data_IF_450122226735
#
_entry.id   IF_450122226735
#
_cell.length_a   1.000
_cell.length_b   1.000
_cell.length_c   1.000
_cell.angle_alpha   90.00
_cell.angle_beta   90.00
_cell.angle_gamma   90.00
#
_symmetry.space_group_name_H-M   'P 1'
#
loop_
_entity.id
_entity.type
_entity.pdbx_description
1 polymer ?
#
# COMPACT_ATOMS: atom_id res chain seq x y z
N UNK A 1 -3.87 -21.65 2.46
CA UNK A 1 -3.22 -20.62 2.79
C UNK A 1 -4.17 -19.93 3.80
N UNK A 2 -5.32 -19.17 3.95
CA UNK A 2 -6.24 -18.20 4.62
C UNK A 2 -6.96 -19.10 6.43
N UNK A 3 -7.01 -20.16 5.24
CA UNK A 3 -7.57 -21.94 6.86
C UNK A 3 -6.34 -21.91 7.99
N UNK A 4 -5.11 -21.71 7.17
CA UNK A 4 -3.61 -21.84 8.37
C UNK A 4 -4.05 -20.25 9.16
N UNK A 5 -4.00 -19.47 8.73
CA UNK A 5 -3.96 -18.33 9.38
C UNK A 5 -5.48 -17.94 10.27
N UNK A 6 -6.81 -18.60 9.87
CA UNK A 6 -7.50 -18.92 10.62
C UNK A 6 -7.60 -19.52 12.34
N UNK A 7 -6.35 -20.63 12.43
CA UNK A 7 -5.55 -21.36 13.51
C UNK A 7 -4.78 -20.65 14.53
N UNK A 8 -4.05 -19.57 14.31
CA UNK A 8 -3.23 -19.08 14.69
C UNK A 8 -3.47 -18.35 15.85
N UNK A 9 -2.65 -17.68 16.68
CA UNK A 9 -2.40 -16.91 17.55
C UNK A 9 -2.60 -15.57 16.72
N UNK A 10 -3.32 -14.35 17.76
CA UNK A 10 -3.27 -13.16 17.11
C UNK A 10 -2.15 -12.70 17.14
N UNK A 11 -1.07 -12.88 18.16
CA UNK A 11 0.94 -12.50 17.95
C UNK A 11 1.04 -13.17 16.23
N UNK A 12 0.90 -14.50 15.99
CA UNK A 12 1.20 -14.94 15.43
C UNK A 12 1.45 -14.28 13.73
N UNK A 13 -0.24 -14.00 13.92
CA UNK A 13 -0.77 -13.31 12.92
C UNK A 13 -0.03 -11.79 12.25
N UNK A 14 -0.35 -11.01 13.64
CA UNK A 14 0.67 -10.18 13.37
C UNK A 14 2.03 -10.01 12.69
N UNK A 15 2.62 -11.47 13.35
CA UNK A 15 4.27 -11.77 13.14
C UNK A 15 3.96 -11.96 11.56
N UNK A 16 3.52 -12.80 11.00
CA UNK A 16 2.97 -12.80 9.54
C UNK A 16 2.83 -11.70 8.84
N UNK A 17 1.91 -11.08 9.37
CA UNK A 17 1.71 -9.97 8.28
C UNK A 17 2.74 -8.30 8.40
N UNK A 18 3.26 -8.69 9.49
CA UNK A 18 4.62 -7.80 9.04
C UNK A 18 5.43 -8.43 8.57
N UNK A 19 5.67 -9.45 8.11
CA UNK A 19 6.83 -10.07 7.73
C UNK A 19 6.45 -9.98 5.99
N UNK A 20 5.05 -10.04 6.01
CA UNK A 20 4.93 -9.88 4.31
C UNK A 20 4.67 -8.49 4.15
N UNK A 21 4.39 -7.16 4.92
CA UNK A 21 4.67 -5.84 5.08
C UNK A 21 6.16 -5.35 4.81
N UNK A 22 7.00 -6.13 5.39
CA UNK A 22 8.33 -5.97 5.19
C UNK A 22 9.09 -6.11 3.78
N UNK A 23 8.45 -7.71 3.47
CA UNK A 23 8.94 -8.35 2.39
C UNK A 23 8.38 -7.50 1.14
N UNK A 24 7.44 -7.25 0.94
CA UNK A 24 6.96 -5.74 -0.27
C UNK A 24 7.57 -4.71 -0.40
N UNK A 25 8.18 -4.11 1.32
CA UNK A 25 9.12 -3.10 1.62
C UNK A 25 10.04 -3.12 1.13
N UNK A 26 10.96 -4.60 0.96
CA UNK A 26 12.18 -4.74 0.90
C UNK A 26 12.12 -4.91 -0.96
N UNK A 27 11.00 -5.10 -1.44
CA UNK A 27 10.88 -5.49 -3.49
C UNK A 27 11.16 -4.14 -3.62
N UNK A 28 10.25 -3.25 -2.80
CA UNK A 28 10.42 -2.18 -2.47
C UNK A 28 11.87 -1.20 -3.10
N UNK A 29 12.46 -0.93 -1.90
CA UNK A 29 13.42 -0.59 -2.10
C UNK A 29 14.37 -0.70 -3.01
N UNK A 30 14.97 -1.86 -2.69
CA UNK A 30 15.26 -3.16 -4.15
C UNK A 30 15.27 -2.78 -5.71
N UNK A 31 14.19 -2.57 -6.00
CA UNK A 31 13.50 -2.69 -7.39
C UNK A 31 13.55 -1.02 -7.81
N UNK A 32 13.06 -0.20 -6.69
CA UNK A 32 13.81 1.51 -7.31
C UNK A 32 15.19 1.72 -7.14
N UNK A 33 15.90 0.82 -6.24
CA UNK A 33 17.41 1.01 -6.37
C UNK A 33 18.27 0.45 -7.56
N UNK A 34 18.02 -0.86 -7.70
CA UNK A 34 18.03 -0.98 -9.02
C UNK A 34 17.87 -0.43 -10.45
N UNK A 35 16.43 0.37 -10.46
CA UNK A 35 16.12 1.30 -11.92
C UNK A 35 17.21 2.15 -11.49
N UNK A 36 17.22 2.82 -10.28
CA UNK A 36 18.39 4.21 -10.73
C UNK A 36 19.62 4.14 -10.47
N UNK A 37 20.18 2.39 -10.51
CA UNK A 37 21.46 2.36 -10.46
C UNK A 37 21.31 2.37 -12.41
N UNK A 38 20.69 1.49 -12.77
CA UNK A 38 20.42 1.36 -14.17
C UNK A 38 20.57 2.36 -15.29
N UNK A 39 19.38 3.70 -14.63
CA UNK A 39 19.50 4.83 -14.71
C UNK A 39 20.90 5.70 -14.61
N UNK A 40 21.95 5.63 -14.00
CA UNK A 40 23.18 5.92 -13.49
C UNK A 40 22.34 7.40 -13.13
N UNK A 41 21.60 7.51 -11.91
CA UNK A 41 20.96 8.77 -11.01
C UNK A 41 21.53 8.40 -9.94
N UNK A 42 22.71 9.75 -9.79
CA UNK A 42 22.64 9.95 -8.29
C UNK A 42 21.73 10.25 -7.63
N UNK A 43 22.00 10.07 -6.09
CA UNK A 43 20.94 10.05 -5.25
C UNK A 43 21.46 10.51 -3.74
N UNK A 44 20.24 10.82 -2.68
CA UNK A 44 20.86 11.15 -1.44
C UNK A 44 20.76 9.45 -1.03
N UNK A 45 21.30 9.51 0.34
CA UNK A 45 21.35 8.07 1.12
C UNK A 45 20.02 8.39 2.06
N UNK A 46 18.98 7.23 2.37
CA UNK A 46 18.23 7.57 3.55
C UNK A 46 18.74 8.34 4.65
N UNK A 47 18.42 8.84 5.62
CA UNK A 47 18.30 9.37 6.71
C UNK A 47 17.98 8.42 8.08
N UNK A 48 18.38 8.65 9.20
CA UNK A 48 17.65 7.38 10.13
C UNK A 48 16.02 8.12 10.19
N UNK A 49 15.68 9.64 10.12
CA UNK A 49 14.07 9.92 10.30
C UNK A 49 13.24 9.49 9.08
N UNK A 50 13.91 9.33 8.02
CA UNK A 50 13.33 8.56 6.85
C UNK A 50 12.97 7.09 7.24
N UNK A 51 13.96 6.30 7.89
CA UNK A 51 13.71 5.14 8.13
C UNK A 51 12.86 4.73 9.27
N UNK A 52 12.56 5.80 10.30
CA UNK A 52 12.24 5.90 11.30
C UNK A 52 10.65 5.91 10.77
N UNK A 53 9.94 6.43 9.83
CA UNK A 53 8.79 6.72 9.25
C UNK A 53 8.57 5.38 8.77
N UNK A 54 9.21 5.23 7.79
CA UNK A 54 9.41 3.89 7.08
C UNK A 54 8.72 2.83 8.11
N UNK A 55 9.46 2.64 9.17
CA UNK A 55 9.30 1.78 10.14
C UNK A 55 7.95 1.83 10.59
N UNK A 56 7.27 3.18 10.57
CA UNK A 56 5.95 3.26 11.36
C UNK A 56 4.88 3.14 10.25
N UNK A 57 5.46 3.13 9.27
CA UNK A 57 4.18 3.18 7.98
C UNK A 57 3.99 1.99 8.11
N UNK A 58 5.30 0.58 7.95
CA UNK A 58 5.32 -0.86 8.20
C UNK A 58 4.26 -1.46 9.23
N UNK A 59 4.54 -0.38 10.41
CA UNK A 59 2.92 -0.66 11.23
C UNK A 59 1.73 -0.77 10.95
N UNK A 60 1.69 0.64 10.36
CA UNK A 60 0.34 0.78 10.75
C UNK A 60 -0.17 0.18 8.94
N UNK A 61 0.55 0.03 8.39
CA UNK A 61 0.17 -1.61 7.28
C UNK A 61 -0.07 -2.55 7.65
N UNK A 62 0.70 -3.52 8.47
CA UNK A 62 0.21 -4.43 9.60
C UNK A 62 -1.19 -4.08 9.48
N UNK A 63 -1.84 -3.25 10.47
CA UNK A 63 -2.50 -2.89 11.23
C UNK A 63 -3.66 -3.11 10.40
N UNK A 64 -3.42 -2.54 8.98
CA UNK A 64 -4.77 -2.38 8.29
C UNK A 64 -4.78 -3.63 7.50
N UNK A 65 -3.65 -4.45 6.95
CA UNK A 65 -4.07 -5.64 6.72
C UNK A 65 -4.30 -6.86 7.91
N UNK A 66 -4.17 -6.56 9.03
CA UNK A 66 -4.89 -7.15 9.90
C UNK A 66 -6.66 -7.04 10.18
N UNK A 67 -6.70 -5.77 9.81
CA UNK A 67 -7.91 -5.14 9.85
C UNK A 67 -8.95 -5.99 8.89
N UNK A 68 -8.19 -5.83 7.54
CA UNK A 68 -8.60 -6.52 6.12
C UNK A 68 -9.13 -8.02 6.80
N UNK A 69 -8.23 -8.77 7.26
CA UNK A 69 -7.91 -10.11 7.89
C UNK A 69 -9.68 -10.37 8.37
N UNK A 70 -9.35 -9.27 9.53
CA UNK A 70 -10.89 -9.31 10.36
C UNK A 70 -11.86 -9.24 9.51
N UNK A 71 -12.09 -8.26 8.82
CA UNK A 71 -13.30 -7.87 8.16
C UNK A 71 -13.49 -9.27 6.83
N UNK A 72 -12.65 -9.87 6.43
CA UNK A 72 -12.94 -11.09 5.76
C UNK A 72 -13.25 -12.08 6.49
N UNK A 73 -12.79 -12.14 7.88
CA UNK A 73 -13.21 -13.44 8.77
C UNK A 73 -14.43 -13.32 9.41
N UNK A 74 -15.10 -12.09 9.14
CA UNK A 74 -16.75 -10.98 9.51
C UNK A 74 -17.02 -11.32 8.04
N UNK A 75 -17.20 -11.32 7.18
CA UNK A 75 -17.59 -11.90 6.07
C UNK A 75 -18.47 -10.24 5.12
N UNK A 76 -17.46 -9.10 5.96
CA UNK A 76 -17.71 -7.91 5.25
C UNK A 76 -16.20 -7.84 4.11
N UNK A 77 -15.47 -8.50 3.93
CA UNK A 77 -14.84 -8.49 2.91
C UNK A 77 -14.92 -10.50 1.98
N UNK A 78 -15.10 -10.80 0.79
CA UNK A 78 -15.26 -11.64 0.01
C UNK A 78 -14.30 -11.85 -0.86
N UNK A 79 -13.73 -13.35 -1.34
CA UNK A 79 -12.93 -13.18 -2.14
C UNK A 79 -13.14 -14.62 -2.60
N UNK A 80 -12.81 -14.81 -4.35
CA UNK A 80 -12.44 -15.94 -5.20
C UNK A 80 -11.26 -16.65 -5.38
N UNK A 81 -11.21 -17.74 -4.99
CA UNK A 81 -9.84 -18.35 -5.08
C UNK A 81 -9.75 -18.86 -6.39
N UNK A 82 -10.75 -19.27 -7.29
CA UNK A 82 -10.81 -19.45 -8.44
C UNK A 82 -9.71 -19.38 -9.36
N UNK A 83 -8.90 -20.10 -10.10
CA UNK A 83 -7.20 -20.09 -11.10
C UNK A 83 -8.53 -19.76 -12.26
N UNK A 84 -9.36 -18.85 -12.68
CA UNK A 84 -9.60 -18.58 -14.11
C UNK A 84 -9.71 -17.59 -14.67
N UNK A 85 -9.99 -17.06 -15.82
CA UNK A 85 -9.60 -15.66 -16.65
C UNK A 85 -9.74 -14.85 -15.75
N UNK A 86 -10.76 -14.36 -15.18
CA UNK A 86 -11.46 -13.57 -14.42
C UNK A 86 -10.25 -12.79 -13.32
N UNK A 87 -9.35 -13.89 -12.95
CA UNK A 87 -8.32 -13.14 -12.39
C UNK A 87 -7.60 -11.68 -13.16
N UNK A 88 -7.72 -12.22 -14.42
CA UNK A 88 -6.78 -10.83 -15.38
C UNK A 88 -7.69 -9.74 -15.00
N UNK A 89 -9.21 -10.30 -15.39
CA UNK A 89 -10.36 -9.35 -15.21
C UNK A 89 -10.04 -8.48 -14.05
N UNK A 90 -10.21 -9.13 -13.16
CA UNK A 90 -10.38 -8.61 -11.45
C UNK A 90 -8.82 -7.42 -11.21
N UNK A 91 -8.06 -8.11 -11.95
CA UNK A 91 -6.70 -7.29 -11.66
C UNK A 91 -6.73 -6.21 -12.50
N UNK A 92 -7.43 -5.92 -13.64
CA UNK A 92 -7.45 -4.70 -14.51
C UNK A 92 -8.47 -3.75 -13.61
N UNK A 93 -9.55 -4.32 -12.87
CA UNK A 93 -10.89 -3.66 -12.45
C UNK A 93 -10.16 -3.38 -11.03
N UNK A 94 -9.62 -4.00 -9.91
CA UNK A 94 -9.02 -3.49 -8.97
C UNK A 94 -7.95 -2.45 -9.11
N UNK A 95 -7.11 -2.42 -10.47
CA UNK A 95 -6.38 -1.52 -10.37
C UNK A 95 -6.63 -0.26 -11.11
N UNK A 96 -7.41 0.14 -11.58
CA UNK A 96 -8.08 1.09 -12.36
C UNK A 96 -9.06 2.23 -10.92
N UNK A 97 -10.11 0.60 -10.09
CA UNK A 97 -10.52 1.12 -9.29
C UNK A 97 -9.77 2.02 -8.34
N UNK A 98 -8.63 1.55 -7.83
CA UNK A 98 -7.72 1.78 -6.86
C UNK A 98 -7.41 3.21 -7.23
N UNK A 99 -6.60 3.09 -7.98
CA UNK A 99 -6.23 4.46 -8.82
C UNK A 99 -7.13 5.91 -9.40
N UNK A 100 -8.93 5.43 -9.63
CA UNK A 100 -9.60 6.36 -9.81
C UNK A 100 -9.71 6.65 -8.20
N UNK A 101 -10.06 5.42 -7.30
CA UNK A 101 -9.93 6.27 -5.82
C UNK A 101 -8.78 6.90 -4.88
N UNK A 102 -7.52 6.78 -5.21
CA UNK A 102 -6.36 7.54 -5.21
C UNK A 102 -6.59 8.90 -5.78
N UNK A 103 -7.23 8.89 -7.09
CA UNK A 103 -7.21 10.44 -8.04
C UNK A 103 -8.16 10.86 -7.20
N UNK A 104 -9.47 10.43 -6.48
CA UNK A 104 -10.28 11.55 -5.96
C UNK A 104 -10.39 11.63 -4.60
N UNK A 105 -9.29 10.84 -3.77
CA UNK A 105 -9.15 11.23 -2.57
C UNK A 105 -7.72 12.18 -2.30
N UNK A 106 -7.21 12.16 -3.34
CA UNK A 106 -6.00 12.93 -3.81
C UNK A 106 -6.18 15.00 -4.03
N UNK A 107 -7.37 14.52 -5.06
CA UNK A 107 -8.03 15.72 -5.42
C UNK A 107 -9.08 16.62 -4.29
N UNK A 108 -9.10 15.59 -3.45
CA UNK A 108 -10.09 16.01 -2.47
C UNK A 108 -9.41 16.51 -1.20
N UNK A 109 -8.22 15.96 -0.50
CA UNK A 109 -7.63 16.05 -0.09
C UNK A 109 -6.70 17.61 -0.30
N UNK A 110 -6.46 17.85 -1.45
CA UNK A 110 -5.34 18.96 -1.91
C UNK A 110 -6.99 20.86 -2.09
N UNK A 111 -7.95 19.81 -1.99
CA UNK A 111 -9.35 20.84 -1.75
C UNK A 111 -9.81 21.42 -0.46
N UNK A 112 -9.24 20.72 0.45
CA UNK A 112 -9.67 20.56 1.85
C UNK A 112 -8.50 20.85 2.79
N UNK A 113 -9.07 21.77 4.07
CA UNK A 113 -8.34 21.79 4.84
C UNK A 113 -7.05 21.19 5.07
N UNK A 114 -7.43 19.86 5.12
CA UNK A 114 -6.19 18.94 5.69
C UNK A 114 -4.70 18.91 4.92
N UNK A 115 -4.99 19.21 3.84
CA UNK A 115 -3.55 19.66 2.95
C UNK A 115 -2.52 19.41 3.68
N UNK A 116 -2.78 20.87 4.07
CA UNK A 116 -1.43 21.75 5.11
C UNK A 116 -0.76 21.07 6.44
N UNK A 117 -1.61 20.27 7.07
CA UNK A 117 -1.70 19.55 8.24
C UNK A 117 -0.75 18.11 8.12
N UNK A 118 -1.79 17.48 6.86
CA UNK A 118 -1.41 15.51 6.44
C UNK A 118 -0.34 16.36 5.18
N UNK A 119 -0.94 16.34 4.15
CA UNK A 119 0.14 16.36 2.65
C UNK A 119 1.14 17.42 2.56
N UNK A 120 1.33 18.31 3.00
CA UNK A 120 2.34 19.19 3.12
C UNK A 120 3.51 18.55 3.75
N UNK A 121 3.53 17.47 4.43
CA UNK A 121 4.70 16.69 4.90
C UNK A 121 5.59 15.36 3.78
N UNK A 122 4.90 14.98 2.55
CA UNK A 122 4.89 14.10 1.92
C UNK A 122 6.22 14.98 0.69
N UNK A 123 5.07 16.58 0.56
CA UNK A 123 5.74 17.27 -0.81
C UNK A 123 7.26 18.32 0.00
N UNK A 124 7.53 17.97 1.32
CA UNK A 124 9.30 18.10 1.43
C UNK A 124 10.33 17.57 0.61
N UNK A 125 9.63 16.12 0.61
CA UNK A 125 10.53 15.25 -0.72
C UNK A 125 10.93 15.34 -2.08
N UNK A 126 11.25 16.97 -2.16
CA UNK A 126 11.77 16.87 -3.57
C UNK A 126 12.09 16.66 -4.49
N UNK A 127 13.10 15.46 -3.91
CA UNK A 127 14.36 14.43 -4.54
C UNK A 127 13.78 13.04 -4.10
N UNK A 128 12.58 12.57 -4.61
CA UNK A 128 12.64 11.93 -3.77
C UNK A 128 12.92 10.16 -4.19
N UNK A 129 13.63 9.52 -3.49
CA UNK A 129 14.46 8.67 -3.32
C UNK A 129 13.75 7.36 -2.80
N UNK A 130 13.80 5.77 -3.27
CA UNK A 130 13.30 4.77 -3.26
C UNK A 130 12.18 4.88 -1.65
N UNK A 131 12.85 4.91 -0.50
CA UNK A 131 12.47 5.09 0.53
C UNK A 131 11.40 6.18 0.94
N UNK A 132 11.62 6.95 0.38
CA UNK A 132 10.19 8.08 0.30
C UNK A 132 8.81 7.59 -0.46
N UNK A 133 8.73 6.60 -0.66
CA UNK A 133 7.43 5.59 -1.08
C UNK A 133 6.79 5.12 -0.15
N UNK A 134 7.64 5.05 1.72
CA UNK A 134 7.00 4.82 2.92
C UNK A 134 7.41 5.93 3.63
N UNK A 135 7.60 7.26 3.85
CA UNK A 135 8.15 8.19 4.14
C UNK A 135 6.69 9.20 4.11
N UNK A 136 5.37 8.73 4.54
CA UNK A 136 3.78 9.12 4.51
C UNK A 136 3.76 9.74 6.05
N UNK A 137 2.92 11.08 6.09
CA UNK A 137 2.29 11.11 7.55
C UNK A 137 1.48 9.77 8.03
N UNK A 138 1.77 9.54 8.95
CA UNK A 138 0.73 8.20 9.76
C UNK A 138 -0.71 8.47 9.38
N UNK A 139 -1.60 9.37 9.73
CA UNK A 139 -2.90 10.01 9.14
C UNK A 139 -2.95 9.04 7.73
N UNK A 140 -1.77 9.76 6.59
CA UNK A 140 -2.08 9.43 5.11
C UNK A 140 -1.70 7.94 4.94
N UNK A 141 -0.84 7.49 5.80
CA UNK A 141 -0.77 5.95 5.56
C UNK A 141 -2.28 5.18 6.00
N UNK A 142 -2.95 5.81 7.31
CA UNK A 142 -4.29 5.15 8.12
C UNK A 142 -5.24 5.44 6.74
N UNK A 143 -5.15 6.42 5.41
CA UNK A 143 -6.18 6.81 5.14
C UNK A 143 -5.96 6.11 3.52
N UNK A 144 -5.30 6.31 3.41
CA UNK A 144 -4.77 5.22 1.97
C UNK A 144 -5.08 3.55 2.26
N UNK A 145 -4.79 2.98 3.64
CA UNK A 145 -5.35 1.59 4.23
C UNK A 145 -6.53 1.76 4.24
N UNK A 146 -7.36 2.69 4.80
CA UNK A 146 -9.16 2.60 4.62
C UNK A 146 -9.33 2.60 3.62
N UNK A 147 -8.72 3.50 2.24
CA UNK A 147 -9.46 3.58 1.39
C UNK A 147 -9.04 2.10 0.36
N UNK A 148 -8.22 1.50 0.43
CA UNK A 148 -7.88 0.05 -0.02
C UNK A 148 -9.06 -0.60 0.25
N UNK A 149 -8.87 -0.91 1.74
CA UNK A 149 -10.08 -1.83 2.89
C UNK A 149 -11.30 -1.85 1.60
N UNK A 150 -11.95 0.04 1.64
CA UNK A 150 -12.93 0.09 1.08
C UNK A 150 -13.24 -0.38 -0.47
N UNK A 151 -12.19 -0.41 -1.32
CA UNK A 151 -12.37 -0.44 -2.47
C UNK A 151 -12.47 -1.77 -2.29
N UNK A 152 -11.74 -2.96 -1.32
CA UNK A 152 -11.83 -4.52 -1.73
C UNK A 152 -13.38 -4.93 -1.05
N UNK A 153 -14.00 -4.24 -0.06
CA UNK A 153 -15.32 -4.41 0.08
C UNK A 153 -16.60 -3.93 -0.84
N UNK A 154 -16.17 -3.20 -1.40
CA UNK A 154 -17.52 -3.21 -2.60
C UNK A 154 -17.80 -4.45 -3.71
N UNK A 155 -16.97 -5.21 -3.75
CA UNK A 155 -17.11 -6.30 -4.74
C UNK A 155 -16.16 -7.53 -4.29
N UNK A 156 -16.79 -9.03 -4.88
CA UNK A 156 -15.89 -10.23 -4.43
C UNK A 156 -14.27 -10.52 -5.43
N UNK A 157 -13.55 -9.54 -5.43
CA UNK A 157 -12.34 -10.03 -5.92
C UNK A 157 -11.98 -11.60 -6.09
N UNK A 158 -11.38 -11.78 -7.26
CA UNK A 158 -9.92 -12.77 -7.24
C UNK A 158 -9.15 -12.64 -6.17
N UNK A 159 -8.31 -13.47 -5.19
CA UNK A 159 -7.61 -13.41 -4.18
C UNK A 159 -6.27 -12.76 -5.21
N UNK A 160 -5.97 -13.66 -6.14
CA UNK A 160 -4.54 -13.86 -6.58
C UNK A 160 -4.79 -12.39 -7.31
N UNK A 161 -5.93 -11.53 -7.99
CA UNK A 161 -5.75 -10.59 -8.41
C UNK A 161 -5.01 -9.28 -7.65
N UNK A 162 -5.54 -9.50 -6.29
CA UNK A 162 -5.33 -8.62 -4.97
C UNK A 162 -3.57 -8.71 -4.88
N UNK A 163 -3.40 -10.07 -4.56
CA UNK A 163 -2.00 -10.27 -4.38
C UNK A 163 -0.82 -9.56 -5.67
N UNK A 164 -1.17 -9.64 -6.72
CA UNK A 164 -0.74 -8.95 -7.95
C UNK A 164 -0.95 -7.38 -8.11
N UNK A 165 -2.02 -6.54 -7.97
CA UNK A 165 -1.70 -5.56 -7.40
C UNK A 165 -1.18 -4.81 -6.33
N UNK A 166 -1.03 -5.61 -5.21
CA UNK A 166 -0.33 -5.10 -3.88
C UNK A 166 1.49 -5.47 -4.40
N UNK A 167 1.45 -6.00 -5.95
CA UNK A 167 3.45 -6.17 -6.00
C UNK A 167 3.37 -4.88 -7.44
N UNK A 168 2.38 -4.63 -8.13
CA UNK A 168 2.62 -3.50 -8.92
C UNK A 168 2.58 -2.13 -8.97
N UNK A 169 2.14 -2.05 -7.92
CA UNK A 169 1.99 -0.55 -6.84
C UNK A 169 3.23 0.41 -7.25
N UNK A 170 4.13 0.07 -7.55
CA UNK A 170 5.91 0.24 -7.18
C UNK A 170 5.45 1.71 -7.97
N UNK A 171 4.68 2.15 -8.94
CA UNK A 171 4.92 3.20 -9.56
C UNK A 171 3.47 4.46 -9.54
N UNK A 172 3.36 5.34 -8.13
CA UNK A 172 2.77 6.61 -8.30
C UNK A 172 3.74 7.69 -7.48
N UNK A 173 5.06 8.13 -7.60
CA UNK A 173 5.31 9.10 -7.03
C UNK A 173 5.94 10.37 -8.13
N UNK A 174 5.01 10.39 -9.19
CA UNK A 174 5.35 11.32 -9.75
C UNK A 174 4.29 12.16 -10.51
N UNK A 175 3.40 12.23 -10.43
CA UNK A 175 1.83 12.53 -11.09
C UNK A 175 0.98 13.67 -10.74
N UNK A 176 1.05 13.95 -9.39
CA UNK A 176 0.39 15.00 -9.28
C UNK A 176 1.38 16.45 -8.95
N UNK A 177 2.29 17.17 -9.77
CA UNK A 177 2.71 18.32 -9.71
C UNK A 177 1.53 19.61 -10.40
N UNK A 178 0.65 19.85 -9.49
CA UNK A 178 0.06 21.27 -9.62
C UNK A 178 0.26 22.14 -8.50
#
# INVERSE_FOLDING_TARGET
>A
MLRLLLSQSPLTLWAVFLAENLAVTAIALFAGWATLGLLKKRTKKATWTEWRICIITNLINTAVTFSGFWMWKHNYIQFSFDLDWRVISDFFVVLMLMDLAMYVFHYLVHHSAFYKIIHQFHHQYEHPIPIDLFVLHPLETVSFGILWLAVISLYSFNFYAILSDCKCRFWYNRAFRY
#
